data_IF_422887667350
#
_entry.id   IF_422887667350
#
_cell.length_a   1.000
_cell.length_b   1.000
_cell.length_c   1.000
_cell.angle_alpha   90.00
_cell.angle_beta   90.00
_cell.angle_gamma   90.00
#
_symmetry.space_group_name_H-M   'P 1'
#
loop_
_entity.id
_entity.type
_entity.pdbx_description
1 polymer ?
#
# COMPACT_ATOMS: atom_id res chain seq x y z
N UNK A 1 -3.17 27.27 9.55
CA UNK A 1 -1.94 26.94 9.44
C UNK A 1 -2.83 25.25 9.14
N UNK A 2 -2.28 24.71 7.97
CA UNK A 2 -3.19 23.70 7.45
C UNK A 2 -2.58 22.48 8.12
N UNK A 3 -3.40 21.40 8.78
CA UNK A 3 -3.32 20.39 9.47
C UNK A 3 -3.41 19.30 8.66
N UNK A 4 -2.17 18.71 7.69
CA UNK A 4 -1.91 17.51 7.00
C UNK A 4 -2.72 16.39 7.27
N UNK A 5 -3.86 16.15 6.77
CA UNK A 5 -4.80 15.41 7.43
C UNK A 5 -3.72 14.02 7.24
N UNK A 6 -3.62 13.43 8.31
CA UNK A 6 -3.04 12.23 8.33
C UNK A 6 -2.40 11.04 7.40
N UNK A 7 -0.98 11.99 7.32
CA UNK A 7 0.06 10.52 6.91
C UNK A 7 0.60 9.74 8.19
N UNK A 8 0.02 8.64 7.79
CA UNK A 8 0.35 7.27 8.74
C UNK A 8 2.01 7.80 9.00
N UNK A 9 2.24 8.09 10.70
CA UNK A 9 3.53 8.33 11.11
C UNK A 9 4.32 7.44 10.48
N UNK A 10 5.54 7.50 9.59
CA UNK A 10 6.06 6.80 9.29
C UNK A 10 7.30 6.08 10.30
N UNK A 11 7.03 4.88 10.85
CA UNK A 11 7.71 4.45 11.76
C UNK A 11 9.30 4.68 11.89
N UNK A 12 9.74 5.52 12.77
CA UNK A 12 11.44 5.68 12.81
C UNK A 12 12.75 4.51 12.90
N UNK A 13 11.35 3.42 13.32
CA UNK A 13 12.13 2.16 13.50
C UNK A 13 11.56 1.20 12.62
N UNK A 14 12.49 0.65 12.06
CA UNK A 14 11.80 -0.31 10.85
C UNK A 14 11.12 -1.55 11.55
N UNK A 15 9.80 -2.39 12.01
CA UNK A 15 9.16 -3.12 12.87
C UNK A 15 9.60 -4.66 11.95
N UNK A 16 10.06 -4.61 10.53
CA UNK A 16 10.36 -5.75 10.10
C UNK A 16 11.42 -6.28 9.71
N UNK A 17 12.65 -5.25 10.36
CA UNK A 17 14.29 -5.30 10.03
C UNK A 17 14.61 -6.15 8.72
N UNK A 18 13.42 -5.56 7.66
CA UNK A 18 13.62 -5.36 6.44
C UNK A 18 13.17 -4.63 5.12
N UNK A 19 12.66 -4.86 3.86
CA UNK A 19 12.21 -3.69 3.24
C UNK A 19 11.01 -3.40 3.69
N UNK A 20 11.07 -2.03 4.19
CA UNK A 20 10.02 -1.20 4.58
C UNK A 20 9.46 -0.33 3.20
N UNK A 21 8.10 -1.06 2.77
CA UNK A 21 7.28 -0.65 2.09
C UNK A 21 5.93 0.01 2.24
N UNK A 22 5.28 0.88 1.82
CA UNK A 22 4.57 1.39 2.69
C UNK A 22 3.52 2.28 0.99
N UNK A 23 1.99 1.71 0.97
CA UNK A 23 1.54 1.72 0.10
C UNK A 23 0.30 2.58 0.77
N UNK A 24 -0.16 3.71 -0.08
CA UNK A 24 -0.89 4.85 -0.55
C UNK A 24 -2.19 5.19 -1.00
N UNK A 25 -3.57 5.52 -0.70
CA UNK A 25 -4.40 5.22 -1.59
C UNK A 25 -4.78 6.72 -1.43
N UNK A 26 -4.82 7.48 -2.74
CA UNK A 26 -5.43 8.94 -2.84
C UNK A 26 -6.92 9.11 -4.14
N UNK A 27 -7.59 9.85 -3.55
CA UNK A 27 -8.64 10.31 -4.34
C UNK A 27 -8.76 11.80 -4.39
N UNK A 28 -8.66 12.69 -5.52
CA UNK A 28 -8.40 14.02 -5.19
C UNK A 28 -7.15 14.29 -4.37
N UNK A 29 -7.47 15.25 -3.45
CA UNK A 29 -6.87 15.36 -2.44
C UNK A 29 -6.79 14.75 -0.98
N UNK A 30 -7.39 13.87 -1.13
CA UNK A 30 -7.46 13.14 0.34
C UNK A 30 -6.85 11.86 0.36
N UNK A 31 -6.07 11.36 1.62
CA UNK A 31 -6.03 10.11 1.80
C UNK A 31 -6.78 8.89 2.25
N UNK A 32 -7.60 8.57 1.64
CA UNK A 32 -8.33 7.01 2.21
C UNK A 32 -7.97 6.15 2.82
N UNK A 33 -6.69 5.51 2.41
CA UNK A 33 -6.09 4.33 3.49
C UNK A 33 -4.47 4.65 3.24
N UNK A 34 -3.79 4.30 4.40
CA UNK A 34 -2.59 3.77 3.98
C UNK A 34 -1.86 2.61 5.08
N UNK A 35 -1.44 1.73 4.48
CA UNK A 35 -0.69 0.61 5.10
C UNK A 35 0.74 0.39 4.61
N UNK A 36 1.39 0.02 5.49
CA UNK A 36 3.18 -0.93 5.46
C UNK A 36 2.91 -2.36 5.17
N UNK A 37 4.07 -2.82 4.45
CA UNK A 37 3.93 -4.37 4.23
C UNK A 37 3.94 -4.53 6.22
N UNK A 38 3.40 -6.37 6.44
CA UNK A 38 3.38 -6.45 7.70
C UNK A 38 4.04 -8.07 7.62
N UNK A 39 4.13 -8.83 8.78
CA UNK A 39 4.07 -10.06 9.03
C UNK A 39 2.65 -10.86 9.29
N UNK A 40 2.67 -11.95 8.50
CA UNK A 40 1.65 -12.58 8.67
C UNK A 40 1.25 -13.60 7.97
N UNK A 41 0.49 -14.44 8.16
CA UNK A 41 0.49 -15.90 7.67
C UNK A 41 -1.08 -15.99 6.88
N UNK A 42 -1.13 -17.31 6.04
CA UNK A 42 -2.39 -17.30 5.51
C UNK A 42 -3.79 -17.35 6.08
N UNK A 43 -3.27 -17.96 7.78
CA UNK A 43 -4.14 -18.00 9.05
C UNK A 43 -4.86 -16.32 8.85
N UNK A 44 -4.29 -15.66 8.26
CA UNK A 44 -4.95 -13.68 8.77
C UNK A 44 -5.64 -13.67 7.58
N UNK A 45 -6.09 -14.81 6.36
CA UNK A 45 -7.74 -14.66 5.55
C UNK A 45 -6.34 -14.55 4.18
N UNK A 46 -7.41 -14.11 3.23
CA UNK A 46 -7.05 -14.01 1.93
C UNK A 46 -5.69 -12.49 1.50
N UNK A 47 -5.21 -12.59 0.73
CA UNK A 47 -4.19 -11.36 0.36
C UNK A 47 -2.87 -11.50 1.29
N UNK A 48 -2.75 -12.49 2.40
CA UNK A 48 -1.64 -12.90 2.93
C UNK A 48 -0.93 -14.05 2.12
N UNK A 49 0.61 -13.73 2.14
CA UNK A 49 1.71 -14.96 1.57
C UNK A 49 1.89 -15.62 2.70
N UNK A 50 2.76 -16.53 2.66
CA UNK A 50 3.57 -17.53 3.92
C UNK A 50 4.00 -16.97 5.07
N UNK A 51 4.05 -15.66 4.83
CA UNK A 51 4.97 -15.13 6.01
C UNK A 51 4.76 -13.41 6.15
N UNK A 52 4.39 -12.90 5.46
CA UNK A 52 3.83 -11.31 4.76
C UNK A 52 2.73 -10.64 4.26
N UNK A 53 1.94 -9.99 4.09
CA UNK A 53 1.41 -9.13 3.72
C UNK A 53 2.08 -7.93 2.64
N UNK A 54 1.90 -8.18 1.71
CA UNK A 54 2.34 -6.52 1.05
C UNK A 54 2.03 -5.45 0.71
N UNK A 55 2.59 -4.14 0.73
CA UNK A 55 1.53 -2.54 1.36
C UNK A 55 0.76 -2.70 0.44
N UNK A 56 0.96 -3.38 -0.83
CA UNK A 56 -0.31 -2.97 -1.67
C UNK A 56 -1.48 -3.72 -1.54
N UNK A 57 -1.57 -4.65 -1.03
CA UNK A 57 -2.73 -5.80 -0.85
C UNK A 57 -2.86 -5.14 0.51
N UNK A 58 -2.84 -4.94 1.16
CA UNK A 58 -2.51 -4.31 3.13
C UNK A 58 -3.15 -2.77 3.03
N UNK A 59 -2.76 -2.23 2.32
CA UNK A 59 -3.92 -0.86 1.87
C UNK A 59 -4.93 -0.78 1.55
N UNK A 60 -5.53 -1.81 -0.02
CA UNK A 60 -6.69 -2.31 -0.35
C UNK A 60 -7.39 -3.04 0.90
N UNK A 61 -7.17 -3.92 1.38
CA UNK A 61 -7.56 -4.99 2.76
C UNK A 61 -7.67 -3.29 3.71
N UNK A 62 -7.13 -2.56 3.93
CA UNK A 62 -7.25 -1.34 5.00
C UNK A 62 -8.13 -0.82 5.05
N UNK A 63 -8.77 -0.37 3.84
CA UNK A 63 -9.70 0.27 3.01
C UNK A 63 -11.04 0.19 3.01
N UNK A 64 -11.13 -1.32 2.85
CA UNK A 64 -12.45 -2.45 3.37
C UNK A 64 -13.57 -2.28 2.25
N UNK A 65 -13.95 -0.80 1.88
CA UNK A 65 -14.27 -0.81 0.95
C UNK A 65 -13.89 -0.25 -0.73
N UNK A 66 -14.02 -1.90 -1.31
CA UNK A 66 -13.67 -1.64 -2.73
C UNK A 66 -14.63 -0.42 -3.72
N UNK A 67 -15.20 0.12 -3.04
CA UNK A 67 -16.01 1.02 -4.29
C UNK A 67 -15.60 2.38 -4.05
N UNK A 68 -14.77 2.70 -3.24
CA UNK A 68 -13.76 3.53 -2.87
C UNK A 68 -12.50 3.62 -4.23
N UNK A 69 -12.13 2.51 -4.16
CA UNK A 69 -10.93 2.57 -5.15
C UNK A 69 -11.51 3.32 -6.32
N UNK A 70 -12.70 3.60 -7.08
CA UNK A 70 -12.79 4.03 -8.34
C UNK A 70 -12.23 5.37 -8.44
N UNK A 71 -11.39 5.67 -9.38
CA UNK A 71 -11.15 7.59 -9.47
C UNK A 71 -9.78 7.58 -8.64
N UNK A 72 -9.56 6.71 -7.58
CA UNK A 72 -8.49 6.56 -6.95
C UNK A 72 -6.89 6.55 -7.26
N UNK A 73 -5.89 6.77 -6.96
CA UNK A 73 -4.55 6.78 -7.63
C UNK A 73 -3.60 5.85 -5.99
N UNK A 74 -3.05 4.42 -6.40
CA UNK A 74 -2.36 3.66 -5.43
C UNK A 74 -0.78 4.21 -5.46
N UNK A 75 0.02 5.24 -4.46
CA UNK A 75 0.85 5.47 -4.29
C UNK A 75 1.92 3.93 -3.63
N UNK A 76 2.91 3.45 -3.74
CA UNK A 76 3.81 2.52 -3.46
C UNK A 76 5.26 3.25 -3.46
N UNK A 77 5.49 3.29 -2.04
CA UNK A 77 6.95 3.71 -2.01
C UNK A 77 8.12 2.79 -0.66
N UNK A 78 9.23 2.38 -1.03
CA UNK A 78 9.68 2.00 -0.56
C UNK A 78 10.94 2.71 0.40
N UNK A 79 11.01 2.67 1.69
CA UNK A 79 11.78 3.60 2.42
C UNK A 79 13.23 2.68 2.54
N UNK A 80 14.19 3.54 2.11
CA UNK A 80 15.81 2.74 2.77
C UNK A 80 15.97 3.38 3.96
N UNK A 81 16.89 2.47 4.69
CA UNK A 81 17.77 2.74 6.38
C UNK A 81 17.90 4.23 6.39
N UNK A 82 18.38 4.35 5.09
CA UNK A 82 19.18 6.15 4.92
C UNK A 82 18.16 7.30 4.70
N UNK A 83 16.90 6.81 4.95
CA UNK A 83 15.36 7.92 4.32
C UNK A 83 15.47 8.15 2.88
N UNK A 84 16.23 6.98 1.85
CA UNK A 84 16.39 7.59 0.30
C UNK A 84 15.06 6.75 0.07
N UNK A 85 14.65 7.09 -0.79
CA UNK A 85 13.49 6.47 -1.96
C UNK A 85 14.41 4.89 -2.98
N UNK A 86 13.52 3.60 -2.42
CA UNK A 86 14.31 2.75 -3.46
C UNK A 86 13.21 2.41 -4.21
N UNK A 87 13.67 1.32 -5.40
CA UNK A 87 12.76 0.37 -5.83
C UNK A 87 11.66 -0.20 -5.12
N UNK A 88 10.58 0.04 -5.54
CA UNK A 88 8.98 -0.62 -5.09
C UNK A 88 8.29 -0.54 -5.94
N UNK A 89 8.85 -1.45 -7.13
CA UNK A 89 8.16 -2.20 -8.49
C UNK A 89 7.50 -3.27 -7.39
N UNK A 90 6.07 -3.29 -7.64
CA UNK A 90 5.47 -4.44 -7.16
C UNK A 90 5.59 -5.49 -7.79
N UNK A 91 5.58 -7.01 -6.92
CA UNK A 91 5.56 -8.26 -7.69
C UNK A 91 4.87 -8.49 -8.61
N UNK A 92 5.03 -9.52 -9.36
CA UNK A 92 4.33 -9.79 -10.31
C UNK A 92 2.43 -10.51 -9.41
N UNK A 93 2.99 -10.90 -8.40
CA UNK A 93 1.21 -11.28 -7.90
C UNK A 93 0.48 -10.09 -7.38
N UNK A 94 0.96 -8.69 -6.93
CA UNK A 94 0.31 -7.49 -6.68
C UNK A 94 0.19 -6.78 -7.65
N UNK A 95 0.78 -7.03 -8.90
CA UNK A 95 0.43 -6.88 -10.03
C UNK A 95 -0.55 -6.83 -10.93
N UNK A 96 -0.90 -8.45 -10.60
CA UNK A 96 -2.09 -9.05 -11.36
C UNK A 96 -3.19 -8.44 -9.84
N UNK A 97 -3.04 -8.57 -9.01
CA UNK A 97 -4.29 -8.04 -7.91
C UNK A 97 -4.72 -6.62 -8.38
N UNK A 98 -3.27 -5.72 -8.41
CA UNK A 98 -3.59 -4.41 -8.73
C UNK A 98 -4.55 -4.51 -10.11
N UNK A 99 -3.90 -5.04 -11.46
CA UNK A 99 -4.74 -4.98 -12.31
C UNK A 99 -5.86 -5.33 -12.34
N UNK A 100 -6.60 -6.27 -11.69
CA UNK A 100 -8.19 -6.26 -11.21
C UNK A 100 -8.90 -5.46 -10.50
N UNK A 101 -8.24 -4.69 -9.70
CA UNK A 101 -8.53 -3.30 -8.62
C UNK A 101 -8.78 -2.11 -10.10
N UNK A 102 -7.84 -2.35 -10.94
CA UNK A 102 -7.97 -1.30 -12.49
C UNK A 102 -9.29 -1.82 -12.89
N UNK A 103 -9.12 -3.16 -13.07
CA UNK A 103 -10.18 -3.58 -14.59
C UNK A 103 -11.73 -3.90 -13.66
N UNK A 104 -11.99 -4.06 -12.53
CA UNK A 104 -13.02 -4.67 -11.68
C UNK A 104 -13.47 -2.91 -10.53
N UNK A 105 -12.72 -2.27 -10.15
CA UNK A 105 -12.95 -1.37 -9.19
C UNK A 105 -12.77 0.03 -9.17
N UNK A 106 -12.13 0.00 -10.65
CA UNK A 106 -11.71 1.67 -11.21
C UNK A 106 -10.83 2.00 -10.41
N UNK A 107 -9.80 1.49 -10.06
CA UNK A 107 -8.37 2.07 -9.63
C UNK A 107 -7.82 2.69 -10.71
N UNK A 108 -7.53 3.87 -11.07
CA UNK A 108 -6.59 4.54 -11.99
C UNK A 108 -5.79 4.86 -12.35
N UNK A 109 -4.88 4.60 -11.36
CA UNK A 109 -3.46 3.96 -11.80
C UNK A 109 -2.82 3.92 -10.21
N UNK A 110 -1.23 3.24 -10.88
CA UNK A 110 -0.32 2.83 -9.78
C UNK A 110 0.74 3.93 -9.97
N UNK A 111 1.49 4.45 -8.93
CA UNK A 111 2.73 5.03 -8.57
C UNK A 111 3.89 3.98 -7.82
N UNK A 112 4.36 3.95 -8.44
CA UNK A 112 5.85 3.29 -7.43
C UNK A 112 7.08 4.35 -7.62
N UNK A 113 8.49 3.98 -6.41
CA UNK A 113 9.24 4.98 -6.75
C UNK A 113 10.45 3.67 -7.15
#
# INVERSE_FOLDING_TARGET
MEKYIYAQHIPTINPLNTSMHHAIILKGNKVLASAFNKVGSRSKGCGYWEKTIHAEVNVVKSLGDLSMLRGATLIVVRHGVDGTLRCSKPCTNCERFLQKCMDEYGLRKVIYS
#
